data_IF_100017159032
#
_entry.id   IF_100017159032
#
_cell.length_a   1.000
_cell.length_b   1.000
_cell.length_c   1.000
_cell.angle_alpha   90.00
_cell.angle_beta   90.00
_cell.angle_gamma   90.00
#
_symmetry.space_group_name_H-M   'P 1'
#
loop_
_entity.id
_entity.type
_entity.pdbx_description
1 polymer ?
#
# COMPACT_ATOMS: atom_id res chain seq x y z
N UNK A 1 19.49 4.05 -28.19
CA UNK A 1 19.63 4.21 -27.58
C UNK A 1 19.47 4.03 -27.57
N UNK A 2 19.13 3.88 -27.31
CA UNK A 2 18.90 4.00 -26.82
C UNK A 2 18.35 3.48 -26.25
N UNK A 3 18.42 3.28 -26.36
CA UNK A 3 17.74 3.93 -25.61
C UNK A 3 17.32 3.30 -25.29
N UNK A 4 17.33 3.27 -25.07
CA UNK A 4 17.27 2.83 -24.39
C UNK A 4 16.41 3.03 -23.99
N UNK A 5 16.67 2.73 -23.96
CA UNK A 5 16.27 2.36 -23.58
C UNK A 5 15.69 2.10 -22.91
N UNK A 6 15.73 1.91 -23.20
CA UNK A 6 15.41 1.55 -22.63
C UNK A 6 15.01 0.60 -22.36
N UNK A 7 14.76 0.62 -22.49
CA UNK A 7 14.45 0.30 -22.38
C UNK A 7 13.56 -0.08 -22.35
N UNK A 8 13.61 -0.40 -22.35
CA UNK A 8 12.90 -0.37 -21.77
C UNK A 8 12.36 -1.17 -21.92
N UNK A 9 12.23 -1.35 -21.86
CA UNK A 9 11.71 -1.32 -21.70
C UNK A 9 11.36 -1.67 -21.71
N UNK A 10 11.44 -2.13 -21.66
CA UNK A 10 10.76 -2.42 -21.86
C UNK A 10 10.26 -3.17 -21.53
N UNK A 11 10.57 -3.33 -21.38
CA UNK A 11 10.01 -3.39 -21.29
C UNK A 11 9.60 -3.55 -20.45
N UNK A 12 9.95 -3.60 -20.81
CA UNK A 12 9.31 -4.14 -20.28
C UNK A 12 9.14 -4.35 -20.00
N UNK A 13 8.44 -3.94 -19.81
CA UNK A 13 7.83 -4.30 -19.38
C UNK A 13 7.50 -4.05 -19.19
N UNK A 14 8.07 -4.37 -19.12
CA UNK A 14 7.44 -4.53 -18.98
C UNK A 14 6.90 -4.34 -17.95
N UNK A 15 6.44 -3.86 -19.13
CA UNK A 15 6.03 -3.13 -17.60
C UNK A 15 5.90 -4.00 -16.66
N UNK A 16 7.08 -4.04 -15.38
CA UNK A 16 6.73 -4.87 -14.65
C UNK A 16 5.85 -4.18 -13.69
N UNK A 17 4.91 -5.09 -12.89
CA UNK A 17 4.15 -4.82 -11.96
C UNK A 17 4.48 -3.43 -10.72
N UNK A 18 3.87 -2.57 -10.38
CA UNK A 18 4.46 -1.51 -9.54
C UNK A 18 4.75 -2.17 -8.00
N UNK A 19 6.16 -1.95 -7.91
CA UNK A 19 7.03 -2.43 -6.75
C UNK A 19 6.37 -2.04 -5.07
N UNK A 20 5.57 -1.06 -5.41
CA UNK A 20 5.13 0.39 -4.08
C UNK A 20 3.46 -0.71 -3.98
N UNK A 21 3.57 -1.16 -2.85
CA UNK A 21 2.05 -1.61 -2.32
C UNK A 21 1.73 -0.57 -1.32
N UNK A 22 0.27 -0.57 -1.81
CA UNK A 22 -0.41 0.36 -0.09
C UNK A 22 -1.25 0.06 -0.21
N UNK A 23 -1.95 -0.85 1.14
CA UNK A 23 -2.84 -1.59 1.48
C UNK A 23 -3.36 -0.54 2.91
N UNK A 24 -5.04 -0.62 2.69
CA UNK A 24 -5.61 0.19 3.94
C UNK A 24 -6.27 -1.00 4.70
N UNK A 25 -6.20 -1.15 6.08
CA UNK A 25 -6.78 -2.05 6.83
C UNK A 25 -7.34 -1.46 7.82
N UNK A 26 -8.75 -1.73 7.35
CA UNK A 26 -10.34 -2.00 7.95
C UNK A 26 -10.94 -2.50 8.14
N UNK A 27 -11.85 -2.32 9.43
CA UNK A 27 -12.75 -3.05 9.76
C UNK A 27 -14.16 -2.50 8.97
N UNK A 28 -15.30 -3.85 8.36
CA UNK A 28 -16.57 -3.44 7.83
C UNK A 28 -17.53 -2.93 9.25
N UNK A 29 -17.53 -2.86 9.89
CA UNK A 29 -18.07 -2.07 11.34
C UNK A 29 -17.74 -0.89 11.43
N UNK A 30 -17.00 -0.54 10.80
CA UNK A 30 -16.04 1.22 11.18
C UNK A 30 -16.31 1.64 10.22
N UNK A 31 -17.50 2.94 10.61
CA UNK A 31 -18.06 3.99 10.25
C UNK A 31 -17.29 4.89 8.99
N UNK A 32 -16.23 5.31 10.33
CA UNK A 32 -14.72 6.21 9.34
C UNK A 32 -13.91 5.53 8.21
N UNK A 33 -13.86 4.12 8.20
CA UNK A 33 -13.46 3.31 7.17
C UNK A 33 -14.61 3.07 6.12
N UNK A 34 -16.00 3.43 6.02
CA UNK A 34 -16.68 3.19 4.72
C UNK A 34 -16.58 4.39 4.58
N UNK A 35 -16.44 5.54 5.26
CA UNK A 35 -16.13 6.75 4.76
C UNK A 35 -14.30 7.21 3.46
N UNK A 36 -13.91 6.46 4.04
CA UNK A 36 -12.14 6.53 3.75
C UNK A 36 -12.48 5.40 2.51
N UNK A 37 -13.01 4.44 2.03
CA UNK A 37 -13.46 3.82 0.85
C UNK A 37 -13.36 4.82 -0.02
N UNK A 38 -14.24 5.91 -0.22
CA UNK A 38 -14.32 6.83 -1.06
C UNK A 38 -13.06 7.20 -1.40
N UNK A 39 -12.29 7.45 -0.71
CA UNK A 39 -11.16 8.39 -0.31
C UNK A 39 -9.59 7.83 -1.15
N UNK A 40 -9.33 6.58 -0.70
CA UNK A 40 -8.58 5.51 -1.13
C UNK A 40 -8.98 5.27 -2.75
N UNK A 41 -10.37 4.79 -2.66
CA UNK A 41 -10.33 4.98 -4.61
C UNK A 41 -9.52 6.24 -5.25
N UNK A 42 -9.96 7.40 -4.53
CA UNK A 42 -9.22 8.26 -5.57
C UNK A 42 -8.26 8.59 -5.60
N UNK A 43 -7.38 8.12 -4.53
CA UNK A 43 -5.78 7.92 -4.17
C UNK A 43 -5.23 7.30 -5.37
N UNK A 44 -6.24 5.55 -5.30
CA UNK A 44 -5.68 4.65 -6.09
C UNK A 44 -5.86 5.48 -7.72
N UNK A 45 -6.64 6.42 -7.91
CA UNK A 45 -6.51 6.75 -9.25
C UNK A 45 -5.10 7.89 -9.28
N UNK A 46 -4.83 8.65 -8.07
CA UNK A 46 -4.13 9.49 -8.47
C UNK A 46 -2.66 8.95 -8.40
N UNK A 47 -2.66 7.44 -7.96
CA UNK A 47 -1.02 6.81 -8.17
C UNK A 47 -1.10 5.62 -8.75
N UNK A 48 -2.23 5.69 -9.79
CA UNK A 48 -2.22 4.42 -10.54
C UNK A 48 -0.41 4.26 -11.37
N UNK A 49 -0.14 2.96 -11.65
CA UNK A 49 1.15 3.26 -12.70
C UNK A 49 2.27 3.18 -11.53
N UNK A 50 2.30 3.79 -9.62
CA UNK A 50 3.25 3.80 -9.25
C UNK A 50 2.58 3.13 -8.47
N UNK A 51 1.75 2.48 -7.97
CA UNK A 51 1.61 1.67 -6.44
C UNK A 51 0.44 0.83 -6.91
N UNK A 52 0.41 -0.22 -6.27
CA UNK A 52 -0.73 -1.16 -6.11
C UNK A 52 -1.45 -1.11 -4.81
N UNK A 53 -2.63 -0.94 -4.79
CA UNK A 53 -3.90 -0.61 -3.99
C UNK A 53 -4.53 -1.68 -3.45
N UNK A 54 -4.44 -2.22 -2.27
CA UNK A 54 -5.58 -2.86 -1.57
C UNK A 54 -6.19 -2.71 -0.79
N UNK A 55 -7.40 -3.36 -0.58
CA UNK A 55 -8.58 -3.20 0.67
C UNK A 55 -8.31 -4.35 1.50
N UNK A 56 -8.22 -3.97 2.30
CA UNK A 56 -8.14 -5.50 3.79
C UNK A 56 -9.25 -5.12 4.25
N UNK A 57 -10.13 -5.92 4.62
CA UNK A 57 -10.93 -6.33 5.94
C UNK A 57 -10.18 -7.26 6.96
N UNK A 58 -9.85 -6.47 8.09
CA UNK A 58 -8.96 -7.25 9.38
C UNK A 58 -9.56 -8.36 9.40
N UNK A 59 -11.41 -8.66 9.31
CA UNK A 59 -11.96 -10.02 9.36
C UNK A 59 -11.77 -11.15 8.70
N UNK A 60 -12.55 -10.66 7.36
CA UNK A 60 -12.58 -11.21 6.22
C UNK A 60 -11.12 -11.53 5.75
N UNK A 61 -9.96 -11.25 5.67
CA UNK A 61 -8.77 -10.72 5.20
C UNK A 61 -7.69 -11.55 6.46
N UNK A 62 -7.91 -12.13 7.53
CA UNK A 62 -7.00 -12.21 8.74
C UNK A 62 -6.29 -13.50 8.46
N UNK A 63 -6.32 -14.18 7.83
CA UNK A 63 -5.27 -15.33 7.39
C UNK A 63 -3.92 -14.19 6.57
N UNK A 64 -4.65 -13.32 5.85
CA UNK A 64 -3.58 -12.51 5.30
C UNK A 64 -2.51 -11.32 6.24
N UNK A 65 -3.15 -11.31 7.33
CA UNK A 65 -2.55 -11.06 8.52
C UNK A 65 -1.60 -11.34 9.34
N UNK A 66 -1.49 -12.78 9.32
CA UNK A 66 -0.96 -13.47 10.43
C UNK A 66 -1.16 -12.66 11.80
N UNK A 67 -0.17 -12.22 12.03
CA UNK A 67 0.11 -12.15 13.37
C UNK A 67 -0.16 -10.47 13.68
N UNK A 68 -0.79 -9.41 13.00
CA UNK A 68 -0.21 -8.60 12.87
C UNK A 68 -1.89 -8.30 13.22
N UNK A 69 -1.46 -7.19 14.76
CA UNK A 69 -2.75 -6.81 15.07
C UNK A 69 -3.03 -5.50 14.46
N UNK A 70 -4.09 -5.08 14.47
CA UNK A 70 -4.60 -3.61 13.56
C UNK A 70 -6.09 -3.46 15.14
N UNK A 71 -5.69 -1.83 15.77
CA UNK A 71 -6.73 -1.71 16.80
C UNK A 71 -7.25 -0.46 16.09
N UNK A 72 -6.57 0.36 15.50
CA UNK A 72 -6.85 1.97 15.08
C UNK A 72 -7.38 1.89 13.54
N UNK A 73 -8.26 2.85 13.18
CA UNK A 73 -8.87 2.61 11.90
C UNK A 73 -9.29 4.25 11.35
N UNK A 74 -8.39 4.18 9.92
CA UNK A 74 -7.96 3.60 9.35
C UNK A 74 -6.17 2.99 9.14
N UNK A 75 -5.77 2.24 9.17
CA UNK A 75 -4.58 1.96 9.23
C UNK A 75 -3.95 1.85 7.65
N UNK A 76 -2.55 2.19 7.47
CA UNK A 76 -1.74 2.26 6.00
C UNK A 76 -0.47 1.37 5.91
N UNK A 77 -0.50 0.38 5.14
CA UNK A 77 0.59 -0.26 5.20
C UNK A 77 1.06 0.08 3.88
N UNK A 78 2.58 0.56 3.72
CA UNK A 78 3.09 1.20 2.47
C UNK A 78 4.76 0.27 2.30
N UNK A 79 4.90 -0.89 1.34
CA UNK A 79 5.79 -1.29 1.07
C UNK A 79 6.58 -1.61 0.17
N UNK A 80 7.79 -1.01 -0.47
CA UNK A 80 8.56 -1.34 -1.56
C UNK A 80 8.96 -2.90 -1.56
N UNK A 81 8.95 -3.66 -2.91
CA UNK A 81 8.92 -5.01 -2.47
C UNK A 81 8.77 -5.92 -1.13
N UNK A 82 9.79 -6.79 -0.70
CA UNK A 82 9.32 -6.99 0.55
C UNK A 82 9.70 -6.26 1.53
N UNK A 83 10.05 -5.06 1.90
CA UNK A 83 10.09 -3.71 2.68
C UNK A 83 9.03 -2.86 3.25
N UNK A 84 8.77 -2.85 4.57
CA UNK A 84 7.88 -2.06 4.40
C UNK A 84 8.30 -0.58 4.59
N UNK A 85 7.83 0.16 4.73
CA UNK A 85 7.91 2.16 4.79
C UNK A 85 7.36 2.80 5.78
N UNK A 86 6.12 2.12 5.88
CA UNK A 86 4.76 3.23 6.58
C UNK A 86 3.92 1.55 6.84
N UNK A 87 3.60 1.52 8.58
CA UNK A 87 2.96 1.05 9.07
C UNK A 87 2.11 1.60 10.17
N UNK A 88 0.98 1.98 10.18
CA UNK A 88 -0.08 2.61 11.21
C UNK A 88 -0.92 3.32 10.74
N UNK A 89 -1.78 3.60 11.87
CA UNK A 89 -3.00 4.68 11.49
C UNK A 89 -2.64 5.63 10.94
N UNK A 90 -3.54 6.13 10.54
CA UNK A 90 -3.97 7.86 9.85
C UNK A 90 -4.90 8.46 9.86
N UNK A 91 -4.82 9.75 10.18
CA UNK A 91 -5.81 10.80 9.61
C UNK A 91 -6.81 10.29 8.38
N UNK A 92 -8.40 10.22 8.34
CA UNK A 92 -9.25 9.84 7.37
C UNK A 92 -8.96 11.18 6.27
N UNK A 93 -8.22 11.88 6.31
CA UNK A 93 -7.97 12.71 5.29
C UNK A 93 -7.40 12.60 3.81
N UNK A 94 -7.81 12.76 2.98
CA UNK A 94 -7.18 12.33 1.18
C UNK A 94 -5.51 12.81 1.60
N UNK A 95 -5.21 14.37 1.93
CA UNK A 95 -4.44 15.01 2.12
C UNK A 95 -3.25 14.38 3.00
N UNK A 96 -3.76 14.14 4.15
CA UNK A 96 -2.59 13.04 4.77
C UNK A 96 -2.22 12.07 4.13
N UNK A 97 -2.73 10.76 4.05
CA UNK A 97 -2.40 10.12 2.32
C UNK A 97 -1.32 10.40 1.69
N UNK A 98 -2.23 11.05 0.76
CA UNK A 98 -1.07 11.91 -0.70
C UNK A 98 0.08 12.74 0.21
N UNK A 99 -0.04 12.91 0.74
CA UNK A 99 1.55 13.74 1.00
C UNK A 99 2.59 12.04 1.86
N UNK A 100 2.15 11.18 2.45
CA UNK A 100 2.67 10.02 2.64
C UNK A 100 3.23 9.21 1.78
N UNK A 101 2.26 8.91 0.17
CA UNK A 101 2.17 8.14 -0.48
C UNK A 101 3.37 9.05 -1.53
N UNK A 102 3.66 10.66 -1.85
CA UNK A 102 4.24 11.09 -2.52
C UNK A 102 5.87 10.99 -2.18
N UNK A 103 5.71 11.35 -0.79
CA UNK A 103 7.23 10.84 -0.25
C UNK A 103 7.54 8.99 -0.54
N UNK A 104 6.87 8.34 -0.59
CA UNK A 104 6.80 6.74 -0.71
C UNK A 104 7.38 6.48 -2.36
N UNK A 105 6.55 7.34 -3.21
CA UNK A 105 7.30 7.14 -4.62
C UNK A 105 8.12 8.12 -4.60
N UNK A 106 8.79 9.08 -4.02
CA UNK A 106 10.30 9.48 -4.34
C UNK A 106 11.42 8.82 -3.55
N UNK A 107 11.04 7.80 -2.52
CA UNK A 107 11.94 7.02 -2.00
C UNK A 107 12.05 7.13 -0.95
N UNK A 108 11.65 8.44 -0.18
CA UNK A 108 11.91 9.09 0.87
C UNK A 108 11.82 8.60 2.45
N UNK A 109 11.37 7.38 2.52
CA UNK A 109 10.62 6.75 4.00
C UNK A 109 11.69 5.81 4.09
N UNK A 110 11.97 5.65 5.67
CA UNK A 110 12.71 5.05 5.73
C UNK A 110 12.58 3.11 5.93
N UNK A 111 12.81 2.10 6.43
CA UNK A 111 12.07 1.40 7.09
C UNK A 111 11.98 0.40 8.01
N UNK A 112 10.42 0.01 8.05
CA UNK A 112 9.94 -0.34 9.34
C UNK A 112 10.82 -1.55 9.77
N UNK A 113 11.57 -1.96 10.55
CA UNK A 113 12.05 -3.11 11.19
C UNK A 113 10.82 -4.05 12.13
N UNK A 114 9.86 -4.71 11.71
CA UNK A 114 9.17 -5.38 13.00
C UNK A 114 9.11 -6.43 12.34
N UNK A 115 9.47 -7.66 12.75
CA UNK A 115 9.16 -8.66 12.67
C UNK A 115 7.64 -8.97 12.27
N UNK A 116 6.56 -8.68 13.02
CA UNK A 116 5.61 -9.00 12.96
C UNK A 116 5.01 -8.71 11.73
N UNK A 117 5.93 -7.87 10.73
CA UNK A 117 5.39 -7.16 9.61
C UNK A 117 5.99 -8.17 8.15
N UNK A 118 6.73 -8.73 8.42
CA UNK A 118 7.46 -10.27 7.60
C UNK A 118 6.70 -10.83 6.91
N UNK A 119 6.93 -10.89 5.57
CA UNK A 119 5.75 -11.63 4.84
C UNK A 119 4.62 -11.03 4.53
N UNK A 120 4.38 -9.94 5.11
CA UNK A 120 2.72 -9.36 5.32
C UNK A 120 2.59 -8.87 3.90
N UNK A 121 4.02 -7.81 3.38
CA UNK A 121 3.51 -7.16 2.15
C UNK A 121 3.58 -8.35 0.69
N UNK A 122 4.10 -9.39 0.92
CA UNK A 122 4.07 -11.05 0.18
C UNK A 122 2.59 -11.26 -0.41
N UNK A 123 2.03 -11.36 1.04
CA UNK A 123 0.59 -11.78 0.86
C UNK A 123 -0.53 -11.03 0.86
N UNK A 124 -0.24 -10.01 1.10
CA UNK A 124 -1.11 -8.80 0.44
C UNK A 124 -1.22 -8.61 -1.15
N UNK A 125 -0.12 -9.03 -1.66
CA UNK A 125 0.11 -8.98 -2.80
C UNK A 125 -0.71 -9.72 -3.99
N UNK A 126 -0.96 -10.69 -3.36
CA UNK A 126 -2.01 -11.50 -3.85
C UNK A 126 -3.28 -11.78 -3.38
N UNK A 127 -3.71 -10.52 -2.45
CA UNK A 127 -5.06 -10.00 -3.05
C UNK A 127 -5.62 -9.21 -4.15
N UNK A 128 -7.26 -8.64 -4.37
CA UNK A 128 -7.25 -8.27 -5.00
C UNK A 128 -7.90 -6.83 -4.69
#
# INVERSE_FOLDING_TARGET
MPAPSKPTDSESPAVAAPTLLVACLCAAWCRTCDDYRATFDVLASEFAGQARFVWVDIEDDEDALGEVDVVDFPTLLVAAGDEVHFFGPVLPHAQTARQLLQRAVQGELGVVADPALSGLPARLRTMR
#
